data_IF_525989820293
#
_entry.id   IF_525989820293
#
_cell.length_a   1.000
_cell.length_b   1.000
_cell.length_c   1.000
_cell.angle_alpha   90.00
_cell.angle_beta   90.00
_cell.angle_gamma   90.00
#
_symmetry.space_group_name_H-M   'P 1'
#
loop_
_entity.id
_entity.type
_entity.pdbx_description
1 polymer ?
#
# COMPACT_ATOMS: atom_id res chain seq x y z
N UNK A 1 -12.52 -7.48 -3.43
CA UNK A 1 -12.53 -7.19 -5.12
C UNK A 1 -11.63 -8.21 -5.63
N UNK A 2 -11.82 -9.35 -6.38
CA UNK A 2 -10.81 -10.32 -6.99
C UNK A 2 -10.69 -9.62 -8.78
N UNK A 3 -9.46 -9.95 -9.02
CA UNK A 3 -8.91 -10.13 -10.43
C UNK A 3 -9.93 -10.09 -11.56
N UNK A 4 -11.08 -10.63 -11.35
CA UNK A 4 -12.26 -11.09 -12.22
C UNK A 4 -13.02 -9.86 -12.25
N UNK A 5 -13.12 -9.26 -11.27
CA UNK A 5 -13.85 -7.98 -10.89
C UNK A 5 -13.39 -6.83 -11.89
N UNK A 6 -12.00 -6.62 -12.38
CA UNK A 6 -11.14 -5.37 -13.32
C UNK A 6 -11.92 -5.24 -14.33
N UNK A 7 -12.63 -5.87 -15.07
CA UNK A 7 -12.94 -5.54 -16.55
C UNK A 7 -14.02 -4.43 -16.34
N UNK A 8 -15.14 -4.84 -15.05
CA UNK A 8 -16.33 -4.27 -15.01
C UNK A 8 -15.76 -2.94 -14.41
N UNK A 9 -14.82 -3.07 -13.59
CA UNK A 9 -14.67 -1.83 -12.37
C UNK A 9 -13.62 -0.49 -13.43
N UNK A 10 -12.91 -0.80 -14.40
CA UNK A 10 -12.53 -0.38 -15.81
C UNK A 10 -13.83 0.02 -16.37
N UNK A 11 -14.46 -0.90 -16.98
CA UNK A 11 -15.42 -0.13 -17.54
C UNK A 11 -16.46 1.58 -16.83
N UNK A 12 -16.57 1.32 -15.68
CA UNK A 12 -17.79 2.06 -15.04
C UNK A 12 -16.87 3.04 -15.10
N UNK A 13 -15.17 2.97 -14.16
CA UNK A 13 -14.45 4.13 -14.61
C UNK A 13 -14.38 4.67 -16.05
N UNK A 14 -14.57 4.55 -17.17
CA UNK A 14 -14.56 4.77 -18.01
C UNK A 14 -15.94 4.95 -18.78
N UNK A 15 -16.87 5.18 -18.15
CA UNK A 15 -18.45 5.11 -18.57
C UNK A 15 -19.09 6.20 -17.68
N UNK A 16 -18.62 6.23 -16.29
CA UNK A 16 -19.09 6.96 -15.37
C UNK A 16 -18.51 8.24 -14.85
N UNK A 17 -18.74 9.11 -13.79
CA UNK A 17 -18.30 10.33 -13.66
C UNK A 17 -18.16 10.00 -11.91
N UNK A 18 -16.77 9.46 -12.05
CA UNK A 18 -16.13 8.96 -10.71
C UNK A 18 -14.72 9.68 -10.21
N UNK A 19 -15.16 10.10 -9.03
CA UNK A 19 -13.91 11.18 -8.55
C UNK A 19 -13.02 10.20 -7.87
N UNK A 20 -13.55 8.84 -6.92
CA UNK A 20 -12.70 8.26 -6.87
C UNK A 20 -12.76 6.63 -6.47
N UNK A 21 -12.10 5.99 -6.43
CA UNK A 21 -11.96 4.30 -5.98
C UNK A 21 -11.13 4.29 -4.81
N UNK A 22 -12.24 2.73 -4.36
CA UNK A 22 -11.10 1.99 -3.28
C UNK A 22 -11.03 0.78 -3.57
N UNK A 23 -9.90 0.16 -3.57
CA UNK A 23 -9.27 -1.21 -4.00
C UNK A 23 -8.18 -1.71 -3.09
N UNK A 24 -8.21 -2.98 -2.79
CA UNK A 24 -6.86 -3.25 -2.21
C UNK A 24 -5.93 -3.90 -3.34
N UNK A 25 -4.25 -3.17 -2.33
CA UNK A 25 -3.47 -2.18 -2.66
C UNK A 25 -2.68 -2.97 -1.64
N UNK A 26 -1.62 -3.44 -1.96
CA UNK A 26 -0.44 -4.12 -0.95
C UNK A 26 0.47 -4.90 -1.43
N UNK A 27 1.52 -5.26 -1.06
CA UNK A 27 3.02 -5.37 -1.12
C UNK A 27 2.54 -6.97 -1.82
N UNK A 28 1.72 -7.39 -1.51
CA UNK A 28 1.43 -9.22 -2.24
C UNK A 28 0.03 -9.10 -2.95
N UNK A 29 -0.50 -7.62 -2.87
CA UNK A 29 -1.45 -7.63 -4.09
C UNK A 29 -1.34 -6.17 -4.97
N UNK A 30 -0.58 -6.58 -5.99
CA UNK A 30 -0.47 -5.37 -6.73
C UNK A 30 -0.83 -5.53 -8.63
N UNK A 31 -1.70 -6.58 -8.41
CA UNK A 31 -2.23 -6.59 -9.67
C UNK A 31 -2.81 -5.23 -10.30
N UNK A 32 -3.47 -4.67 -9.54
CA UNK A 32 -3.95 -3.28 -9.88
C UNK A 32 -3.39 -2.41 -10.42
N UNK A 33 -1.65 -2.36 -11.03
CA UNK A 33 -0.75 -1.33 -11.20
C UNK A 33 -0.82 -1.94 -12.66
N UNK A 34 -1.02 -2.91 -13.15
CA UNK A 34 -0.68 -3.47 -14.24
C UNK A 34 -2.05 -2.70 -15.29
N UNK A 35 -3.65 -2.32 -14.76
CA UNK A 35 -3.93 -1.60 -15.89
C UNK A 35 -4.99 -0.20 -14.75
N UNK A 36 -5.59 -0.93 -13.85
CA UNK A 36 -6.38 -0.48 -12.74
C UNK A 36 -5.87 1.24 -12.56
N UNK A 37 -4.38 0.96 -12.07
CA UNK A 37 -3.67 2.34 -11.53
C UNK A 37 -3.70 3.19 -12.59
N UNK A 38 -2.75 2.64 -13.96
CA UNK A 38 -2.96 3.67 -15.21
C UNK A 38 -4.21 4.80 -15.78
N UNK A 39 -5.25 3.63 -15.75
CA UNK A 39 -6.64 4.43 -15.99
C UNK A 39 -6.69 5.37 -14.98
N UNK A 40 -6.74 4.84 -13.61
CA UNK A 40 -7.08 6.15 -12.58
C UNK A 40 -6.30 7.33 -12.61
N UNK A 41 -4.91 7.17 -13.26
CA UNK A 41 -3.85 8.34 -13.67
C UNK A 41 -4.75 8.51 -15.02
N UNK A 42 -5.03 8.55 -16.01
CA UNK A 42 -5.06 8.84 -17.19
C UNK A 42 -6.51 9.79 -16.99
N UNK A 43 -7.94 9.05 -16.20
CA UNK A 43 -8.86 9.88 -16.04
C UNK A 43 -9.01 10.50 -14.64
N UNK A 44 -7.73 10.74 -13.66
CA UNK A 44 -7.67 11.52 -12.82
C UNK A 44 -8.53 11.13 -11.73
N UNK A 45 -8.90 9.55 -11.35
CA UNK A 45 -9.47 9.13 -9.95
C UNK A 45 -8.65 9.22 -8.79
N UNK A 46 -9.05 9.58 -8.38
CA UNK A 46 -8.44 9.00 -6.91
C UNK A 46 -8.43 7.77 -6.45
N UNK A 47 -7.32 7.39 -5.63
CA UNK A 47 -7.58 5.90 -5.07
C UNK A 47 -6.71 6.27 -3.81
N UNK A 48 -7.66 5.13 -2.79
CA UNK A 48 -8.36 5.26 -1.74
C UNK A 48 -7.31 3.05 -1.42
N UNK A 49 -6.03 3.04 -0.89
CA UNK A 49 -5.59 1.81 -0.81
C UNK A 49 -6.41 1.07 0.63
N UNK A 50 -7.06 0.47 0.40
CA UNK A 50 -7.16 -0.72 1.37
C UNK A 50 -6.58 -1.51 1.79
N UNK A 51 -6.80 -2.73 2.50
CA UNK A 51 -5.95 -3.56 3.33
C UNK A 51 -4.45 -3.18 3.05
N UNK A 52 -3.86 -2.39 3.18
CA UNK A 52 -2.26 -2.13 2.67
C UNK A 52 -1.78 -3.14 3.74
N UNK A 53 -2.32 -3.52 5.06
CA UNK A 53 -1.21 -4.61 5.45
C UNK A 53 -1.81 -5.87 5.50
N UNK A 54 -2.39 -6.40 3.99
CA UNK A 54 -3.37 -7.22 3.81
C UNK A 54 -4.26 -8.39 5.35
N UNK A 55 -4.99 -7.62 5.82
CA UNK A 55 -5.36 -7.76 6.69
C UNK A 55 -4.55 -8.35 7.99
N UNK A 56 -3.59 -7.85 8.30
CA UNK A 56 -2.25 -8.25 9.13
C UNK A 56 -1.58 -9.14 8.97
N UNK A 57 -1.89 -10.39 7.92
CA UNK A 57 -1.21 -11.15 7.77
C UNK A 57 0.22 -10.76 6.82
N UNK A 58 0.47 -10.14 6.47
CA UNK A 58 2.07 -9.64 6.23
C UNK A 58 2.90 -9.62 7.44
N UNK A 59 2.18 -8.84 8.29
CA UNK A 59 3.13 -8.78 9.93
C UNK A 59 2.88 -9.45 10.73
N UNK A 60 2.12 -10.17 10.78
CA UNK A 60 2.27 -11.23 11.65
C UNK A 60 3.09 -12.15 11.35
N UNK A 61 3.64 -12.77 10.09
CA UNK A 61 4.66 -13.87 10.12
C UNK A 61 6.11 -13.30 10.07
N UNK A 62 6.19 -12.37 10.54
CA UNK A 62 7.72 -11.67 10.55
C UNK A 62 7.81 -10.97 12.38
N UNK A 63 9.02 -10.64 12.68
CA UNK A 63 9.20 -9.81 13.95
C UNK A 63 9.05 -8.61 13.25
N UNK A 64 7.64 -7.84 14.31
CA UNK A 64 7.22 -6.77 14.31
C UNK A 64 8.50 -6.00 13.96
N UNK A 65 9.47 -5.91 14.19
CA UNK A 65 10.58 -4.74 14.49
C UNK A 65 11.54 -4.62 13.18
N UNK A 66 12.19 -3.36 12.58
CA UNK A 66 12.86 -3.57 11.20
C UNK A 66 14.59 -3.28 11.73
N UNK A 67 14.45 -3.43 13.20
CA UNK A 67 16.00 -3.46 13.80
C UNK A 67 17.13 -3.55 12.57
N UNK A 68 17.07 -4.94 11.87
CA UNK A 68 18.47 -5.38 10.99
C UNK A 68 17.81 -4.94 9.46
N UNK A 69 17.20 -4.13 9.31
CA UNK A 69 17.35 -3.06 8.16
C UNK A 69 17.75 -1.65 8.52
N UNK A 70 18.78 -0.78 8.96
CA UNK A 70 19.65 0.54 8.70
C UNK A 70 18.83 1.37 8.05
N UNK A 71 18.71 1.17 6.79
CA UNK A 71 18.32 2.04 5.85
C UNK A 71 16.86 2.28 6.10
N UNK A 72 16.19 1.39 6.45
CA UNK A 72 14.96 1.70 6.79
C UNK A 72 14.44 2.71 7.80
N UNK A 73 15.35 2.10 8.74
CA UNK A 73 15.59 3.23 10.44
C UNK A 73 15.70 4.18 10.08
N UNK A 74 17.03 4.44 9.48
CA UNK A 74 17.36 5.96 9.36
C UNK A 74 16.03 6.81 8.70
N UNK A 75 14.77 6.46 8.29
CA UNK A 75 13.70 7.20 7.22
C UNK A 75 12.75 7.30 9.10
N UNK A 76 13.33 6.70 10.01
CA UNK A 76 12.28 6.71 11.34
C UNK A 76 11.55 5.54 11.01
N UNK A 77 11.28 5.23 10.29
CA UNK A 77 10.19 3.51 10.22
C UNK A 77 10.74 2.41 10.96
N UNK A 78 10.09 2.36 12.26
CA UNK A 78 10.36 0.95 13.56
C UNK A 78 9.98 -0.45 13.04
N UNK A 79 9.15 -0.56 12.76
CA UNK A 79 7.89 -1.46 11.91
C UNK A 79 7.47 -1.56 10.82
N UNK A 80 7.64 -3.24 10.27
CA UNK A 80 7.20 -3.71 8.64
C UNK A 80 6.02 -3.20 8.94
N UNK A 81 5.17 -3.46 9.30
CA UNK A 81 3.75 -2.00 9.50
C UNK A 81 4.18 -0.91 8.58
N UNK A 82 5.11 0.18 9.48
CA UNK A 82 5.02 1.53 8.77
C UNK A 82 5.96 1.25 7.18
N UNK A 83 6.68 0.31 7.12
CA UNK A 83 7.35 -0.64 5.61
C UNK A 83 6.39 -0.15 4.71
N UNK A 84 5.47 -1.54 5.16
CA UNK A 84 4.37 -1.70 4.27
C UNK A 84 3.40 -0.44 3.78
N UNK A 85 3.47 0.05 4.80
CA UNK A 85 2.32 1.39 4.19
C UNK A 85 3.27 2.19 3.43
N UNK A 86 4.14 3.11 3.48
CA UNK A 86 5.42 3.50 3.24
C UNK A 86 5.39 3.35 1.50
N UNK A 87 5.60 1.51 1.61
CA UNK A 87 5.72 1.00 0.62
C UNK A 87 4.37 1.19 -0.31
N UNK A 88 3.18 0.89 0.00
CA UNK A 88 1.95 1.76 -0.77
C UNK A 88 1.79 3.00 -1.14
N UNK A 89 2.39 3.80 -0.12
CA UNK A 89 1.84 5.76 -0.63
C UNK A 89 2.78 5.93 -1.23
N UNK A 90 4.29 5.27 -1.86
CA UNK A 90 5.23 5.07 -2.63
C UNK A 90 4.67 5.82 -4.01
N UNK A 91 3.73 4.86 -4.37
CA UNK A 91 3.10 4.60 -5.35
C UNK A 91 2.79 6.29 -5.71
N UNK A 92 3.12 7.21 -6.60
CA UNK A 92 2.15 8.37 -6.68
C UNK A 92 0.98 8.49 -7.28
N UNK A 93 0.12 7.77 -7.63
CA UNK A 93 -1.07 7.28 -8.07
C UNK A 93 -2.20 6.86 -7.09
N UNK A 94 -1.55 6.72 -5.61
CA UNK A 94 -2.00 6.45 -4.63
C UNK A 94 -2.30 7.76 -3.68
N UNK A 95 -3.85 8.22 -3.61
CA UNK A 95 -4.46 9.28 -2.54
C UNK A 95 -4.32 9.02 -1.20
N UNK A 96 -3.93 7.73 -0.63
CA UNK A 96 -4.44 7.48 0.49
C UNK A 96 -4.33 6.12 0.70
N UNK A 97 -3.51 5.87 1.86
CA UNK A 97 -3.68 4.21 2.53
C UNK A 97 -4.71 4.82 3.24
N UNK A 98 -5.66 3.71 3.29
CA UNK A 98 -6.75 3.56 5.00
C UNK A 98 -6.45 2.14 6.04
N UNK A 99 -5.67 2.18 6.65
CA UNK A 99 -5.20 0.91 7.55
C UNK A 99 -5.90 0.62 8.26
N UNK A 100 -6.88 -0.07 8.69
CA UNK A 100 -8.20 -0.20 10.08
C UNK A 100 -7.33 -1.17 11.08
N UNK A 101 -7.72 -0.14 11.79
CA UNK A 101 -6.94 -0.60 13.83
C UNK A 101 -8.11 -0.77 14.89
N UNK A 102 -8.14 -1.65 15.49
CA UNK A 102 -9.04 -1.38 17.00
C UNK A 102 -8.25 -0.97 17.77
N UNK A 103 -6.80 -0.62 17.73
CA UNK A 103 -5.85 -0.04 18.40
C UNK A 103 -5.72 1.03 18.34
N UNK A 104 -5.50 2.16 19.37
CA UNK A 104 -5.52 3.68 19.52
C UNK A 104 -4.64 4.13 19.01
N UNK A 105 -3.20 2.84 19.40
CA UNK A 105 -1.96 3.49 19.58
C UNK A 105 -1.26 3.17 17.92
N UNK A 106 -1.31 2.15 17.66
CA UNK A 106 -1.08 2.39 16.01
C UNK A 106 -1.70 3.14 15.45
N UNK A 107 -2.49 4.18 15.36
CA UNK A 107 -3.33 5.18 14.59
C UNK A 107 -2.25 6.38 14.09
N UNK A 108 -1.41 6.73 15.59
CA UNK A 108 -0.09 6.88 15.34
C UNK A 108 1.21 6.36 14.84
N UNK A 109 0.97 5.10 14.91
CA UNK A 109 2.37 3.87 14.61
C UNK A 109 2.24 4.42 13.24
N UNK A 110 0.94 4.08 12.74
CA UNK A 110 0.88 4.67 10.83
C UNK A 110 0.98 5.35 10.57
N UNK A 111 0.68 6.76 11.23
CA UNK A 111 1.00 8.31 10.47
C UNK A 111 2.54 8.19 10.33
N UNK A 112 3.45 7.49 10.95
CA UNK A 112 4.66 7.80 11.13
C UNK A 112 5.15 7.08 9.56
N UNK A 113 4.63 6.25 8.88
CA UNK A 113 4.38 5.29 7.78
C UNK A 113 4.66 6.50 6.51
N UNK A 114 4.39 7.96 6.90
CA UNK A 114 3.89 8.93 6.00
C UNK A 114 6.13 9.65 5.68
N UNK A 115 6.65 8.39 4.74
CA UNK A 115 8.30 8.78 4.53
C UNK A 115 8.37 8.93 2.84
N UNK A 116 9.63 9.85 2.75
CA UNK A 116 9.71 9.42 1.42
C UNK A 116 10.32 8.28 1.08
N UNK A 117 10.18 7.22 0.38
CA UNK A 117 11.15 5.88 0.01
C UNK A 117 11.86 6.68 -1.20
N UNK A 118 13.08 6.19 -1.52
CA UNK A 118 13.53 5.90 -2.47
C UNK A 118 13.15 4.62 -3.22
N UNK A 119 13.57 4.13 -4.64
CA UNK A 119 13.25 2.76 -5.10
C UNK A 119 13.52 1.96 -4.86
N UNK A 120 15.24 2.24 -4.26
CA UNK A 120 15.92 0.75 -3.81
C UNK A 120 15.48 0.24 -2.82
N UNK A 121 14.24 1.09 -1.68
CA UNK A 121 13.94 0.72 -0.62
C UNK A 121 12.57 0.44 -0.51
N UNK A 122 12.00 0.42 -1.74
CA UNK A 122 10.50 -0.26 -2.19
C UNK A 122 11.20 -1.88 -2.46
N UNK A 123 12.29 -1.70 -3.06
CA UNK A 123 12.46 -3.12 -3.52
C UNK A 123 12.76 -3.80 -2.70
N UNK A 124 13.82 -3.45 -1.40
CA UNK A 124 14.37 -3.91 -0.31
C UNK A 124 13.05 -4.60 0.41
N UNK A 125 12.00 -4.00 0.69
CA UNK A 125 10.79 -4.10 1.33
C UNK A 125 9.87 -5.36 0.74
N UNK A 126 10.13 -5.14 -0.70
CA UNK A 126 9.49 -6.56 -1.20
C UNK A 126 10.30 -7.67 -1.11
N UNK A 127 11.28 -7.60 -1.61
CA UNK A 127 12.42 -8.75 -1.47
C UNK A 127 12.89 -9.93 0.28
N UNK A 128 12.37 -8.54 1.15
CA UNK A 128 12.52 -9.11 2.77
C UNK A 128 11.21 -9.65 3.18
N UNK A 129 10.22 -9.14 2.58
CA UNK A 129 8.67 -9.85 2.53
C UNK A 129 8.69 -10.86 2.04
N UNK A 130 9.02 -11.02 1.02
CA UNK A 130 8.87 -12.14 0.32
C UNK A 130 9.75 -13.45 0.52
N UNK A 131 10.71 -13.16 1.57
CA UNK A 131 11.30 -14.66 2.21
C UNK A 131 10.63 -14.86 3.68
N UNK A 132 9.92 -14.40 4.04
CA UNK A 132 9.12 -14.11 5.37
C UNK A 132 8.00 -15.02 5.05
#
# INVERSE_FOLDING_TARGET
>A
MNANDYPLLIRIMETENIDSIQIPYNVRNKLVEEDVLKICKDLRIGVLAMEPLYKGRIVDRINPRIESQPALTELGLETWAQACLAWVVFNPIITSAIPATSKPERILENAKAAVVLQPDLRELIEFELDRS
#
